data_IF_136192673551
#
_entry.id   IF_136192673551
#
_cell.length_a   1.000
_cell.length_b   1.000
_cell.length_c   1.000
_cell.angle_alpha   90.00
_cell.angle_beta   90.00
_cell.angle_gamma   90.00
#
_symmetry.space_group_name_H-M   'P 1'
#
loop_
_entity.id
_entity.type
_entity.pdbx_description
1 polymer ?
#
# COMPACT_ATOMS: atom_id res chain seq x y z
N UNK A 1 -31.91 2.78 -14.13
CA UNK A 1 -30.91 2.12 -13.20
C UNK A 1 -28.89 2.87 -13.85
N UNK A 2 -28.83 3.93 -13.56
CA UNK A 2 -27.43 4.24 -13.68
C UNK A 2 -26.58 3.40 -13.62
N UNK A 3 -26.09 2.37 -14.15
CA UNK A 3 -24.38 1.72 -14.03
C UNK A 3 -23.48 3.40 -13.67
N UNK A 4 -23.22 3.17 -12.30
CA UNK A 4 -22.10 4.18 -12.28
C UNK A 4 -20.72 3.32 -12.75
N UNK A 5 -20.29 4.07 -13.60
CA UNK A 5 -19.06 3.67 -13.85
C UNK A 5 -17.99 3.07 -12.78
N UNK A 6 -18.02 1.75 -12.93
CA UNK A 6 -16.46 1.61 -11.82
C UNK A 6 -15.01 1.28 -11.92
N UNK A 7 -14.62 2.59 -12.72
CA UNK A 7 -14.13 3.09 -12.76
C UNK A 7 -13.23 4.34 -12.49
N UNK A 8 -14.15 5.29 -11.27
CA UNK A 8 -13.77 6.40 -10.54
C UNK A 8 -13.49 6.30 -9.06
N UNK A 9 -11.70 6.55 -8.87
CA UNK A 9 -11.82 6.34 -7.40
C UNK A 9 -12.35 7.40 -5.94
N UNK A 10 -13.10 6.59 -5.58
CA UNK A 10 -13.60 7.18 -4.31
C UNK A 10 -12.77 7.30 -3.25
N UNK A 11 -11.59 7.33 -3.26
CA UNK A 11 -10.67 7.83 -2.13
C UNK A 11 -8.87 7.54 -3.18
N UNK A 12 -8.51 8.51 -2.66
CA UNK A 12 -6.81 9.25 -3.56
C UNK A 12 -6.01 9.01 -1.82
N UNK A 13 -4.85 8.56 -2.36
CA UNK A 13 -3.78 8.91 -1.25
C UNK A 13 -2.52 8.48 -1.29
N UNK A 14 -1.41 9.55 -0.97
CA UNK A 14 -0.63 9.26 -1.60
C UNK A 14 0.63 8.81 -0.77
N UNK A 15 1.87 8.05 -1.09
CA UNK A 15 2.76 7.62 -0.35
C UNK A 15 4.02 8.21 -1.17
N UNK A 16 4.80 9.12 0.62
CA UNK A 16 5.76 9.73 0.61
C UNK A 16 7.10 8.72 0.98
N UNK A 17 8.04 8.75 0.68
CA UNK A 17 9.69 8.12 0.92
C UNK A 17 10.69 9.06 0.58
N UNK A 18 11.41 9.94 1.31
CA UNK A 18 11.84 11.25 1.89
C UNK A 18 13.36 10.48 0.98
N UNK A 19 13.88 9.02 1.74
CA UNK A 19 15.23 8.33 1.25
C UNK A 19 14.83 6.87 1.00
N UNK A 20 15.63 6.57 -0.01
CA UNK A 20 14.95 5.34 -0.93
C UNK A 20 15.55 4.29 1.00
N UNK A 21 16.58 4.59 1.50
CA UNK A 21 17.01 4.17 2.98
C UNK A 21 15.87 3.50 4.03
N UNK A 22 14.83 4.46 3.92
CA UNK A 22 14.06 4.97 5.47
C UNK A 22 13.30 3.91 5.56
N UNK A 23 12.73 2.93 6.71
CA UNK A 23 12.36 2.53 6.56
C UNK A 23 10.36 2.84 6.90
N UNK A 24 10.45 3.98 7.11
CA UNK A 24 9.76 5.17 7.36
C UNK A 24 8.70 5.50 5.84
N UNK A 25 7.62 5.12 6.06
CA UNK A 25 6.33 5.83 4.36
C UNK A 25 5.44 6.63 5.21
N UNK A 26 5.48 7.93 4.78
CA UNK A 26 4.06 9.05 5.07
C UNK A 26 3.06 8.81 4.16
N UNK A 27 2.06 8.84 4.98
CA UNK A 27 0.73 8.78 3.38
C UNK A 27 -0.12 9.67 4.34
N UNK A 28 -0.54 10.71 3.01
CA UNK A 28 -1.38 11.87 2.85
C UNK A 28 -2.95 11.58 2.24
N UNK A 29 -3.61 12.20 2.44
CA UNK A 29 -5.08 12.37 1.47
C UNK A 29 -4.72 13.50 0.45
N UNK A 30 -5.30 13.10 -0.75
CA UNK A 30 -5.37 13.84 -1.94
C UNK A 30 -3.94 13.27 -3.42
N UNK A 31 -4.79 13.75 -4.42
CA UNK A 31 -3.46 13.59 -5.67
C UNK A 31 -2.66 14.01 -5.61
N UNK A 32 -1.56 13.83 -5.24
CA UNK A 32 -0.22 14.40 -5.27
C UNK A 32 0.40 13.79 -6.78
N UNK A 33 -0.16 14.62 -7.47
CA UNK A 33 0.81 14.22 -9.27
C UNK A 33 1.70 14.29 -9.23
N UNK A 34 2.47 15.71 -8.93
CA UNK A 34 3.77 16.27 -9.44
C UNK A 34 4.63 16.37 -8.51
N UNK A 35 4.98 16.86 -7.16
CA UNK A 35 5.63 17.66 -6.50
C UNK A 35 5.69 17.18 -4.57
N UNK A 36 6.83 16.97 -4.75
CA UNK A 36 7.35 16.75 -2.91
C UNK A 36 7.20 17.45 -2.68
N UNK A 37 7.47 18.82 -2.73
CA UNK A 37 7.36 20.21 -2.16
C UNK A 37 5.56 20.70 -1.40
N UNK A 38 4.95 19.89 -2.04
CA UNK A 38 3.27 20.32 -1.86
C UNK A 38 3.25 19.47 -0.34
N UNK A 39 4.58 18.61 0.33
CA UNK A 39 4.19 17.84 1.13
C UNK A 39 4.94 18.42 2.50
N UNK A 40 5.43 19.36 2.30
CA UNK A 40 6.18 20.62 3.32
C UNK A 40 5.02 21.13 4.05
N UNK A 41 3.64 21.45 3.75
CA UNK A 41 2.91 22.08 4.06
C UNK A 41 1.82 21.39 4.55
N UNK A 42 1.36 20.08 4.22
CA UNK A 42 0.55 18.95 4.71
C UNK A 42 0.60 17.83 5.56
N UNK A 43 0.39 17.97 6.72
CA UNK A 43 0.12 17.29 7.93
C UNK A 43 -0.10 15.36 7.13
N UNK A 44 0.93 14.87 6.87
CA UNK A 44 0.07 13.54 7.01
C UNK A 44 -0.84 12.71 7.95
N UNK A 45 -1.56 11.64 7.23
CA UNK A 45 -2.32 11.23 7.89
C UNK A 45 -2.18 9.58 8.28
N UNK A 46 -1.51 8.75 7.59
CA UNK A 46 -0.76 7.63 8.28
C UNK A 46 0.78 7.72 8.31
N UNK A 47 1.47 7.14 9.20
CA UNK A 47 2.97 6.62 8.95
C UNK A 47 3.14 5.02 9.00
N UNK A 48 3.77 4.46 7.85
CA UNK A 48 3.92 3.22 8.05
C UNK A 48 5.19 2.87 8.20
N UNK A 49 5.29 1.79 8.93
CA UNK A 49 6.94 1.19 9.85
C UNK A 49 7.09 -0.03 9.44
N UNK A 50 7.90 -0.30 8.32
CA UNK A 50 8.37 -1.83 7.56
C UNK A 50 9.83 -1.49 8.37
N UNK A 51 10.49 -2.09 10.10
CA UNK A 51 11.83 -2.15 10.12
C UNK A 51 12.12 -3.70 10.65
N UNK A 52 13.00 -4.73 9.82
CA UNK A 52 13.46 -5.67 10.36
C UNK A 52 12.54 -7.15 9.88
N UNK A 53 11.67 -7.42 10.85
CA UNK A 53 10.50 -8.56 10.49
C UNK A 53 8.89 -7.66 10.85
N UNK A 54 9.26 -6.22 11.99
CA UNK A 54 8.01 -5.61 12.50
C UNK A 54 7.18 -4.91 11.17
N UNK A 55 6.40 -4.89 11.84
CA UNK A 55 4.99 -4.00 10.56
C UNK A 55 4.15 -3.12 11.50
N UNK A 56 4.01 -1.98 10.75
CA UNK A 56 3.30 -1.15 11.58
C UNK A 56 2.64 -0.13 11.14
N UNK A 57 1.36 0.62 11.16
CA UNK A 57 1.00 1.47 10.48
C UNK A 57 0.05 2.48 12.05
N UNK A 58 0.28 3.42 11.70
CA UNK A 58 -0.21 4.45 12.95
C UNK A 58 -1.13 5.35 11.65
N UNK A 59 -1.75 6.17 12.58
CA UNK A 59 -2.84 7.18 12.05
C UNK A 59 -2.16 8.78 13.14
N UNK A 60 -2.00 9.97 12.17
CA UNK A 60 -1.96 10.93 12.99
C UNK A 60 -3.31 11.75 13.42
N UNK A 61 -3.51 11.59 14.54
CA UNK A 61 -4.16 12.51 15.39
C UNK A 61 -4.11 13.73 15.56
N UNK A 62 -5.34 14.54 16.61
CA UNK A 62 -5.28 15.62 16.61
C UNK A 62 -4.64 15.87 17.88
N UNK A 63 -4.21 14.89 18.68
CA UNK A 63 -3.15 14.68 19.75
C UNK A 63 -2.27 14.22 20.30
N UNK A 64 -2.46 13.06 19.55
CA UNK A 64 -1.18 11.90 19.11
C UNK A 64 -1.17 10.95 17.93
N UNK A 65 -0.20 10.04 17.81
CA UNK A 65 -0.05 8.87 16.89
C UNK A 65 0.00 7.50 17.59
N UNK A 66 -1.66 7.31 17.10
CA UNK A 66 -1.87 5.99 17.81
C UNK A 66 -1.96 4.81 17.02
N UNK A 67 -1.02 3.31 17.01
CA UNK A 67 -1.13 2.63 16.48
C UNK A 67 -3.11 2.33 15.65
N UNK A 68 -2.66 1.72 14.63
CA UNK A 68 -3.96 1.13 14.06
C UNK A 68 -3.69 -0.25 13.60
N UNK A 69 -2.46 -0.88 13.32
CA UNK A 69 -2.00 -2.25 12.70
C UNK A 69 -0.97 -2.37 13.15
N UNK A 70 -0.57 -3.56 14.12
CA UNK A 70 1.01 -3.86 14.16
C UNK A 70 0.51 -5.69 13.52
N UNK A 71 1.99 -5.82 13.68
CA UNK A 71 2.72 -7.56 12.71
C UNK A 71 3.37 -7.66 12.29
N UNK A 72 4.18 -8.37 11.92
CA UNK A 72 5.24 -9.31 11.59
C UNK A 72 5.22 -10.14 10.49
N UNK A 73 6.57 -10.12 10.30
CA UNK A 73 6.86 -11.20 8.92
C UNK A 73 7.35 -12.22 9.70
N UNK A 74 6.50 -13.16 9.27
CA UNK A 74 7.03 -15.04 9.49
C UNK A 74 8.10 -15.64 8.50
N UNK A 75 8.66 -16.63 8.84
CA UNK A 75 9.85 -17.62 8.59
C UNK A 75 10.99 -16.49 7.87
N UNK A 76 11.98 -16.99 7.81
CA UNK A 76 13.19 -16.92 6.79
C UNK A 76 12.92 -15.41 5.59
N UNK A 77 12.12 -16.15 4.81
CA UNK A 77 11.89 -15.41 3.42
C UNK A 77 11.03 -14.29 3.59
N UNK A 78 10.15 -13.98 4.41
CA UNK A 78 9.45 -12.67 4.76
C UNK A 78 8.04 -12.78 3.84
N UNK A 79 7.66 -14.57 3.83
CA UNK A 79 6.63 -14.38 2.61
C UNK A 79 5.72 -14.83 3.25
N UNK A 80 5.27 -14.56 4.10
CA UNK A 80 4.01 -14.69 5.44
C UNK A 80 4.07 -13.49 6.19
N UNK A 81 2.90 -13.27 6.70
CA UNK A 81 3.07 -11.92 7.66
C UNK A 81 1.63 -11.98 8.39
N UNK A 82 1.40 -11.97 10.05
CA UNK A 82 0.66 -11.68 10.74
C UNK A 82 -0.05 -10.39 11.04
N UNK A 83 -0.83 -9.93 10.80
CA UNK A 83 -1.27 -8.27 10.93
C UNK A 83 -2.37 -8.39 12.12
N UNK A 84 -2.13 -7.62 13.47
CA UNK A 84 -3.19 -7.81 14.11
C UNK A 84 -3.80 -5.90 14.19
N UNK A 85 -5.33 -6.05 14.53
CA UNK A 85 -6.06 -4.82 14.52
C UNK A 85 -7.05 -4.99 15.20
N UNK A 86 -8.19 -4.07 15.39
CA UNK A 86 -9.11 -3.57 15.81
C UNK A 86 -10.09 -4.75 15.77
N UNK A 87 -10.58 -5.44 14.90
CA UNK A 87 -11.53 -6.04 13.97
C UNK A 87 -10.54 -7.83 14.23
N UNK A 88 -9.32 -7.66 14.57
CA UNK A 88 -8.92 -9.14 14.38
C UNK A 88 -7.54 -9.44 13.29
N UNK A 89 -7.30 -10.87 12.93
CA UNK A 89 -6.10 -11.09 12.48
C UNK A 89 -6.70 -11.22 11.11
N UNK A 90 -5.21 -10.18 10.53
CA UNK A 90 -5.41 -10.58 9.08
C UNK A 90 -3.68 -11.20 8.24
N UNK A 91 -4.07 -12.39 7.40
CA UNK A 91 -2.47 -12.88 7.20
C UNK A 91 -2.75 -12.34 5.90
N UNK A 92 -1.25 -12.39 4.85
CA UNK A 92 -1.00 -11.60 4.30
C UNK A 92 0.24 -13.10 3.72
N UNK A 93 -0.14 -13.28 2.46
CA UNK A 93 0.98 -14.55 2.40
C UNK A 93 1.23 -14.20 0.43
N UNK A 94 2.52 -14.70 0.39
CA UNK A 94 3.22 -14.94 -1.05
C UNK A 94 3.16 -16.48 -1.51
N UNK A 95 2.38 -16.93 -2.73
CA UNK A 95 1.82 -17.89 -3.15
C UNK A 95 3.50 -18.79 -3.22
N UNK A 96 4.57 -17.87 -3.20
CA UNK A 96 5.98 -18.39 -3.76
C UNK A 96 7.50 -17.20 -4.13
N UNK A 97 8.33 -17.59 -4.35
CA UNK A 97 9.54 -16.73 -4.33
C UNK A 97 9.27 -15.95 -5.38
N UNK A 98 8.69 -16.76 -6.53
CA UNK A 98 8.97 -15.88 -8.10
C UNK A 98 7.81 -15.12 -8.45
N UNK A 99 6.54 -15.37 -7.73
CA UNK A 99 5.00 -15.02 -8.23
C UNK A 99 5.22 -13.00 -7.62
N UNK A 100 4.53 -12.48 -8.63
CA UNK A 100 4.05 -11.41 -8.49
C UNK A 100 3.15 -10.79 -7.88
N UNK A 101 2.15 -11.66 -7.05
CA UNK A 101 1.26 -11.72 -6.25
C UNK A 101 1.26 -12.05 -4.79
N UNK A 102 0.59 -11.02 -3.86
CA UNK A 102 -0.02 -11.46 -2.75
C UNK A 102 -0.96 -11.73 -2.19
N UNK A 103 -1.40 -12.40 -1.19
CA UNK A 103 -2.68 -12.95 -0.52
C UNK A 103 -3.39 -12.19 0.17
N UNK A 104 -4.06 -11.43 0.47
CA UNK A 104 -4.39 -10.66 2.10
C UNK A 104 -5.80 -11.52 2.30
N UNK A 105 -5.93 -12.11 3.23
CA UNK A 105 -7.00 -12.66 4.41
C UNK A 105 -7.31 -11.55 5.02
N UNK A 106 -8.42 -10.76 5.29
CA UNK A 106 -9.30 -10.35 6.65
C UNK A 106 -10.90 -10.62 6.30
N UNK A 107 -11.27 -10.07 7.81
CA UNK A 107 -12.49 -11.09 8.23
C UNK A 107 -13.11 -12.30 7.01
N UNK A 108 -11.96 -13.29 7.15
CA UNK A 108 -12.62 -14.15 6.27
C UNK A 108 -12.53 -14.41 4.50
N UNK A 109 -12.57 -12.90 4.23
CA UNK A 109 -12.67 -12.31 2.90
C UNK A 109 -10.89 -12.52 2.34
N UNK A 110 -10.97 -12.64 1.03
CA UNK A 110 -9.50 -13.10 0.42
C UNK A 110 -9.38 -11.68 -0.60
N UNK A 111 -8.46 -10.74 -0.95
CA UNK A 111 -8.36 -10.32 -1.42
C UNK A 111 -6.46 -10.24 -1.68
N UNK A 112 -6.56 -9.89 -3.33
CA UNK A 112 -4.82 -9.88 -4.17
C UNK A 112 -4.43 -9.46 -4.64
N UNK A 113 -3.46 -8.75 -4.36
CA UNK A 113 -2.88 -7.70 -4.93
C UNK A 113 -1.79 -8.78 -6.30
N UNK A 114 -1.56 -7.81 -7.42
CA UNK A 114 -0.94 -8.27 -8.72
C UNK A 114 -0.25 -7.60 -9.16
N UNK A 115 0.82 -7.71 -9.59
CA UNK A 115 1.57 -6.76 -10.65
C UNK A 115 1.73 -7.38 -11.55
N UNK A 116 1.46 -7.28 -12.92
CA UNK A 116 1.29 -7.31 -13.75
C UNK A 116 2.95 -7.05 -14.28
N UNK A 117 3.45 -8.14 -15.44
CA UNK A 117 4.87 -8.60 -15.87
C UNK A 117 5.29 -7.04 -16.59
N UNK A 118 4.81 -6.20 -16.83
CA UNK A 118 4.82 -4.76 -17.91
C UNK A 118 4.46 -3.17 -17.06
N UNK A 119 3.67 -3.71 -16.07
CA UNK A 119 3.10 -2.64 -15.47
C UNK A 119 4.06 -2.22 -13.80
N UNK A 120 3.78 -0.68 -13.86
CA UNK A 120 4.37 -0.24 -12.68
C UNK A 120 2.70 0.16 -11.77
N UNK A 121 1.70 -0.25 -12.12
CA UNK A 121 0.61 -0.49 -11.07
C UNK A 121 0.09 -1.88 -10.40
N UNK A 122 0.43 -2.19 -9.12
CA UNK A 122 -0.58 -2.92 -8.27
C UNK A 122 -2.16 -2.86 -8.25
N UNK A 123 -2.40 -3.90 -8.44
CA UNK A 123 -4.04 -3.91 -8.37
C UNK A 123 -4.41 -4.64 -7.38
N UNK A 124 -5.36 -4.53 -6.08
CA UNK A 124 -5.89 -5.44 -5.38
C UNK A 124 -7.10 -5.72 -5.80
N UNK A 125 -7.76 -6.88 -5.55
CA UNK A 125 -8.96 -7.56 -6.15
C UNK A 125 -9.27 -8.37 -5.31
N UNK A 126 -10.62 -8.31 -5.36
CA UNK A 126 -11.55 -9.28 -4.17
C UNK A 126 -11.93 -10.87 -5.08
N UNK A 127 -12.28 -11.78 -4.27
CA UNK A 127 -12.77 -13.11 -4.86
C UNK A 127 -13.17 -12.99 -5.88
N UNK A 128 -14.13 -11.94 -6.48
CA UNK A 128 -15.05 -12.07 -7.46
C UNK A 128 -13.58 -11.23 -8.73
N UNK A 129 -12.72 -11.10 -8.90
CA UNK A 129 -11.96 -10.10 -9.30
C UNK A 129 -12.61 -8.56 -9.30
N UNK A 130 -13.20 -8.18 -8.72
CA UNK A 130 -13.35 -6.08 -9.00
C UNK A 130 -12.51 -5.88 -8.21
N UNK A 131 -12.41 -5.37 -8.91
CA UNK A 131 -11.32 -4.18 -8.62
C UNK A 131 -11.08 -3.09 -7.22
N UNK A 132 -10.47 -3.38 -5.90
CA UNK A 132 -10.89 -2.58 -4.79
C UNK A 132 -10.04 -1.35 -4.62
N UNK A 133 -8.36 -1.76 -5.25
CA UNK A 133 -7.66 -0.66 -5.18
C UNK A 133 -6.66 -0.89 -6.80
N UNK A 134 -5.96 0.28 -6.74
CA UNK A 134 -4.55 0.38 -7.46
C UNK A 134 -3.69 1.40 -6.93
N UNK A 135 -2.15 0.67 -7.03
CA UNK A 135 -1.35 1.55 -6.38
C UNK A 135 -0.44 2.04 -7.71
N UNK A 136 -0.35 2.93 -8.03
CA UNK A 136 0.58 3.44 -9.30
C UNK A 136 1.76 3.90 -8.47
N UNK A 137 2.83 3.49 -8.72
CA UNK A 137 4.31 3.83 -8.40
C UNK A 137 5.28 4.72 -9.24
N UNK A 138 5.52 5.46 -9.33
CA UNK A 138 6.79 6.56 -9.66
C UNK A 138 7.94 6.48 -9.53
N UNK A 139 8.77 6.52 -9.70
CA UNK A 139 10.57 6.89 -9.51
C UNK A 139 10.53 8.16 -10.06
N UNK A 140 10.89 8.85 -8.44
CA UNK A 140 11.73 10.71 -8.94
C UNK A 140 13.35 10.35 -8.54
N UNK A 141 13.85 10.73 -9.01
CA UNK A 141 15.64 10.65 -9.04
C UNK A 141 16.21 10.22 -7.45
N UNK A 142 15.09 10.99 -6.92
CA UNK A 142 15.78 11.16 -5.32
C UNK A 142 14.30 10.18 -4.32
N UNK A 143 13.25 9.96 -4.82
CA UNK A 143 12.09 9.68 -3.89
C UNK A 143 11.49 8.79 -4.42
N UNK A 144 10.57 7.60 -3.47
CA UNK A 144 9.65 7.44 -4.10
C UNK A 144 8.16 7.83 -3.89
N UNK A 145 7.64 8.09 -4.87
CA UNK A 145 6.14 8.33 -4.84
C UNK A 145 5.34 7.40 -5.26
N UNK A 146 4.11 7.01 -4.98
CA UNK A 146 3.29 5.94 -5.36
C UNK A 146 1.61 6.88 -4.84
N UNK A 147 0.88 6.54 -5.80
CA UNK A 147 -0.72 7.04 -5.61
C UNK A 147 -1.36 5.78 -5.49
N UNK A 148 -2.21 5.66 -4.11
CA UNK A 148 -2.69 4.78 -4.27
C UNK A 148 -4.76 5.16 -4.71
N UNK A 149 -5.62 4.15 -5.00
CA UNK A 149 -6.57 4.68 -5.60
C UNK A 149 -7.84 3.61 -5.27
N UNK A 150 -8.52 3.93 -4.38
CA UNK A 150 -9.41 3.22 -3.85
C UNK A 150 -11.02 3.08 -4.91
N UNK A 151 -11.49 2.10 -5.57
CA UNK A 151 -12.59 2.09 -6.08
C UNK A 151 -13.79 2.09 -5.37
N UNK A 152 -13.89 1.00 -3.92
CA UNK A 152 -15.06 0.84 -3.78
C UNK A 152 -14.43 1.81 -1.89
N UNK A 153 -15.71 1.57 -1.13
CA UNK A 153 -15.25 2.34 -0.04
C UNK A 153 -15.39 1.17 0.94
N UNK A 154 -14.13 1.46 1.77
CA UNK A 154 -14.18 0.11 2.70
C UNK A 154 -13.84 0.90 3.94
N UNK A 155 -13.52 0.09 5.48
CA UNK A 155 -13.68 0.30 6.81
C UNK A 155 -12.17 0.99 6.77
N UNK A 156 -12.53 1.68 8.04
CA UNK A 156 -10.86 2.84 8.73
C UNK A 156 -9.66 1.10 8.49
N UNK A 157 -10.46 0.24 8.87
CA UNK A 157 -8.83 -1.04 9.71
C UNK A 157 -8.58 -1.26 8.14
N UNK A 158 -9.77 -1.97 7.50
CA UNK A 158 -9.52 -2.47 5.63
C UNK A 158 -8.77 -1.76 4.95
N UNK A 159 -8.60 -0.02 5.26
CA UNK A 159 -7.99 0.53 4.53
C UNK A 159 -6.60 0.51 5.11
N UNK A 160 -6.17 0.67 6.33
CA UNK A 160 -5.03 0.39 6.85
C UNK A 160 -4.65 -0.67 6.39
N UNK A 161 -5.28 -2.09 6.28
CA UNK A 161 -4.63 -3.25 5.46
C UNK A 161 -3.92 -2.77 4.39
N UNK A 162 -4.98 -2.29 3.72
CA UNK A 162 -4.64 -2.26 2.08
C UNK A 162 -3.45 -0.93 1.59
N UNK A 163 -3.58 0.09 2.73
CA UNK A 163 -2.04 0.87 3.04
C UNK A 163 -0.65 -0.19 3.02
N UNK A 164 -1.07 -1.03 4.49
CA UNK A 164 0.19 -1.52 4.85
C UNK A 164 0.67 -2.76 3.85
N UNK A 165 -0.36 -3.16 3.93
CA UNK A 165 0.31 -4.65 2.53
C UNK A 165 0.67 -3.93 1.01
N UNK A 166 0.09 -2.71 0.66
CA UNK A 166 0.53 -2.05 -0.86
C UNK A 166 2.12 -1.75 -0.30
N UNK A 167 2.64 -1.36 0.49
CA UNK A 167 3.71 -1.23 1.32
C UNK A 167 4.61 -2.08 0.92
N UNK A 168 4.42 -3.54 1.41
CA UNK A 168 4.88 -4.88 1.85
C UNK A 168 5.22 -4.70 0.44
N UNK A 169 3.86 -5.35 -0.46
CA UNK A 169 4.21 -5.61 -1.86
C UNK A 169 5.61 -4.79 -2.52
N UNK A 170 5.66 -3.24 -2.44
CA UNK A 170 6.13 -2.97 -3.17
C UNK A 170 7.31 -2.81 -2.94
N UNK A 171 7.45 -3.24 -1.67
CA UNK A 171 8.85 -3.04 -1.17
C UNK A 171 10.01 -4.79 -1.41
N UNK A 172 9.07 -5.46 -2.26
CA UNK A 172 9.35 -6.90 -2.68
C UNK A 172 10.10 -7.00 -3.91
N UNK A 173 9.20 -5.65 -4.86
CA UNK A 173 9.56 -5.34 -6.57
C UNK A 173 11.31 -5.25 -6.70
N UNK A 174 11.56 -5.59 -6.89
CA UNK A 174 13.08 -5.45 -7.85
C UNK A 174 13.43 -4.17 -8.23
N UNK A 175 14.62 -3.56 -7.90
CA UNK A 175 14.37 -1.96 -8.26
C UNK A 175 15.58 -2.59 -9.54
N UNK A 176 14.74 -2.62 -10.69
CA UNK A 176 15.50 -2.17 -12.01
C UNK A 176 15.71 -1.02 -12.01
N UNK A 177 17.09 -0.40 -12.20
CA UNK A 177 17.41 0.98 -12.26
C UNK A 177 16.28 1.31 -13.47
N UNK A 178 15.99 3.04 -13.20
CA UNK A 178 14.94 3.40 -14.22
C UNK A 178 15.63 3.52 -15.10
N UNK A 179 16.18 2.98 -16.11
CA UNK A 179 16.70 3.28 -17.33
C UNK A 179 15.22 3.20 -18.49
N UNK A 180 13.84 2.99 -18.12
CA UNK A 180 12.58 3.36 -18.86
C UNK A 180 11.71 4.57 -18.54
N UNK A 181 12.34 5.82 -19.61
CA UNK A 181 11.01 6.73 -20.17
C UNK A 181 11.46 8.31 -19.87
N UNK A 182 12.89 8.18 -20.53
CA UNK A 182 12.91 9.39 -21.26
C UNK A 182 12.71 9.21 -22.73
N UNK A 183 11.27 9.27 -23.39
CA UNK A 183 11.10 9.15 -24.78
C UNK A 183 10.12 10.23 -24.87
#
# INVERSE_FOLDING_TARGET
MLSIDSNVPVGRYAFFKKELSQATTLVFSGDYDLFPEEFNSTKPMYRIDIEGRSLELFQYGSSSMRSILAGSYEGLTKSKALISGINGLSTVKRPGLLSSGWTVVYMNDRYKWELPAMSNALTLTDADNSVIAKFIMRAIRQARLGALYLYKNVDQEFLAIIMLTCKMVHATIPQSDSTFLTS
#
